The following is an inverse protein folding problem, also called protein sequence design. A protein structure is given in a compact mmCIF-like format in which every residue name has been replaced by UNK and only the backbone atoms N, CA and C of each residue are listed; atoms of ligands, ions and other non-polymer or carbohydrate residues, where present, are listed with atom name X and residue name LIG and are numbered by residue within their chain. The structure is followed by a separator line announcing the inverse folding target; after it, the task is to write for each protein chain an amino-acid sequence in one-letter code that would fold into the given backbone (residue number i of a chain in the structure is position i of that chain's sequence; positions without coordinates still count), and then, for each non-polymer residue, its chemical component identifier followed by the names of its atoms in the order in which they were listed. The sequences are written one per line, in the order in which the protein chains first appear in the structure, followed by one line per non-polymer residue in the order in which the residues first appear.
data_IF_481225642002
#
_entry.id   IF_481225642002
#
_cell.length_a   1.000
_cell.length_b   1.000
_cell.length_c   1.000
_cell.angle_alpha   90.00
_cell.angle_beta   90.00
_cell.angle_gamma   90.00
#
_symmetry.space_group_name_H-M   'P 1'
#
loop_
_entity.id
_entity.type
_entity.pdbx_description
1 polymer ?
#
# COMPACT_ATOMS: atom_id res chain seq x y z
N UNK A 1 76.59 32.60 -89.08
CA UNK A 1 75.64 32.60 -88.65
C UNK A 1 74.51 31.74 -88.53
N UNK A 2 75.18 30.54 -88.30
CA UNK A 2 73.98 29.66 -88.55
C UNK A 2 74.38 28.55 -86.47
N UNK A 3 75.17 28.75 -86.07
CA UNK A 3 75.47 28.10 -84.49
C UNK A 3 74.59 29.15 -83.53
N UNK A 4 74.13 29.97 -83.64
CA UNK A 4 73.10 30.63 -82.17
C UNK A 4 71.82 30.70 -82.42
N UNK A 5 71.18 29.31 -83.60
CA UNK A 5 70.01 29.64 -83.69
C UNK A 5 69.29 27.89 -83.47
N UNK A 6 70.36 27.40 -82.76
CA UNK A 6 69.90 25.73 -82.80
C UNK A 6 69.66 26.09 -81.04
N UNK A 7 70.75 27.04 -80.16
CA UNK A 7 70.40 26.85 -78.92
C UNK A 7 69.30 27.67 -78.50
N UNK A 8 68.48 28.36 -78.70
CA UNK A 8 67.58 28.78 -78.81
C UNK A 8 66.07 28.37 -78.86
N UNK A 9 65.89 26.73 -79.62
CA UNK A 9 64.95 25.69 -79.48
C UNK A 9 64.82 25.15 -78.34
N UNK A 10 65.86 24.61 -77.47
CA UNK A 10 66.32 24.16 -76.27
C UNK A 10 65.60 24.97 -75.07
N UNK A 11 65.39 26.10 -74.96
CA UNK A 11 65.06 26.10 -73.87
C UNK A 11 63.63 26.67 -73.35
N UNK A 12 62.77 25.86 -74.50
CA UNK A 12 61.39 26.14 -74.25
C UNK A 12 60.52 24.93 -74.17
N UNK A 13 61.07 23.73 -73.61
CA UNK A 13 61.13 22.86 -72.94
C UNK A 13 60.61 21.85 -71.94
N UNK A 14 60.98 23.51 -71.29
CA UNK A 14 61.16 23.21 -69.68
C UNK A 14 60.22 24.15 -68.92
N UNK A 15 59.05 24.60 -69.21
CA UNK A 15 58.04 25.40 -68.77
C UNK A 15 56.81 24.49 -68.54
N UNK A 16 57.25 23.94 -67.28
CA UNK A 16 55.73 23.55 -66.10
C UNK A 16 55.60 22.12 -66.39
N UNK A 17 56.46 21.37 -65.96
CA UNK A 17 56.37 20.31 -64.80
C UNK A 17 55.42 20.89 -63.43
N UNK A 18 54.36 20.22 -63.06
CA UNK A 18 53.60 20.94 -61.75
C UNK A 18 53.98 20.18 -60.96
N UNK A 19 53.83 21.22 -60.04
CA UNK A 19 55.05 20.78 -58.57
C UNK A 19 53.90 19.82 -57.80
N UNK A 20 54.61 18.47 -57.84
CA UNK A 20 53.65 17.35 -57.70
C UNK A 20 53.75 17.22 -56.14
N UNK A 21 54.53 18.01 -55.49
CA UNK A 21 54.73 18.01 -54.04
C UNK A 21 53.62 18.95 -53.33
N UNK A 22 53.51 19.78 -53.78
CA UNK A 22 52.26 21.01 -53.26
C UNK A 22 51.14 20.20 -53.56
N UNK A 23 50.90 19.86 -54.41
CA UNK A 23 49.60 19.12 -55.01
C UNK A 23 49.20 17.88 -53.69
N UNK A 24 50.74 16.64 -53.75
CA UNK A 24 50.49 16.06 -52.86
C UNK A 24 50.04 16.37 -51.25
N UNK A 25 50.64 17.67 -51.62
CA UNK A 25 50.58 17.79 -49.65
C UNK A 25 49.07 18.80 -49.59
N UNK A 26 48.36 19.08 -50.67
CA UNK A 26 47.37 19.96 -50.64
C UNK A 26 46.30 18.62 -50.49
N UNK A 27 46.66 17.41 -51.17
CA UNK A 27 45.55 16.42 -50.74
C UNK A 27 45.42 15.63 -49.58
N UNK A 28 46.58 15.34 -49.35
CA UNK A 28 46.63 14.65 -48.07
C UNK A 28 46.08 15.90 -46.78
N UNK A 29 46.49 16.89 -46.78
CA UNK A 29 45.12 17.57 -45.78
C UNK A 29 43.86 18.03 -46.40
N UNK A 30 43.23 17.62 -47.74
CA UNK A 30 41.52 17.20 -47.67
C UNK A 30 41.61 15.98 -47.32
N UNK A 31 42.03 15.22 -46.98
CA UNK A 31 41.95 13.65 -46.82
C UNK A 31 41.53 13.63 -45.19
N UNK A 32 43.27 14.48 -44.52
CA UNK A 32 42.58 14.66 -43.29
C UNK A 32 41.78 15.26 -42.48
N UNK A 33 41.25 16.29 -43.38
CA UNK A 33 40.33 16.95 -43.15
C UNK A 33 38.82 16.71 -43.35
N UNK A 34 38.60 15.07 -44.49
CA UNK A 34 37.38 14.54 -44.68
C UNK A 34 37.71 13.55 -43.48
N UNK A 35 38.92 13.11 -42.77
CA UNK A 35 38.55 11.82 -41.47
C UNK A 35 38.17 13.06 -40.42
N UNK A 36 38.44 14.10 -40.83
CA UNK A 36 37.98 14.71 -39.62
C UNK A 36 36.19 15.31 -39.57
N UNK A 37 35.46 15.42 -40.29
CA UNK A 37 34.58 15.77 -40.83
C UNK A 37 34.00 14.42 -40.71
N UNK A 38 34.46 13.08 -41.21
CA UNK A 38 33.49 11.95 -40.83
C UNK A 38 33.82 11.34 -39.06
N UNK A 39 34.61 12.20 -38.29
CA UNK A 39 34.80 11.43 -36.75
C UNK A 39 33.91 12.49 -36.22
N UNK A 40 33.81 14.21 -36.38
CA UNK A 40 32.21 14.47 -36.35
C UNK A 40 30.82 14.25 -36.43
N UNK A 41 31.04 13.68 -37.35
CA UNK A 41 29.77 13.16 -38.15
C UNK A 41 29.57 12.17 -36.99
N UNK A 42 30.17 11.19 -36.67
CA UNK A 42 29.86 9.79 -35.87
C UNK A 42 29.70 10.50 -34.82
N UNK A 43 30.41 11.22 -34.36
CA UNK A 43 30.35 11.71 -33.05
C UNK A 43 28.88 12.53 -32.81
N UNK A 44 28.12 13.18 -33.43
CA UNK A 44 27.07 13.83 -33.35
C UNK A 44 25.96 12.91 -33.55
N UNK A 45 26.24 11.71 -34.72
CA UNK A 45 25.09 10.62 -34.79
C UNK A 45 24.95 10.19 -33.41
N UNK A 46 26.07 10.07 -32.47
CA UNK A 46 26.64 9.07 -31.28
C UNK A 46 25.44 9.95 -30.30
N UNK A 47 25.88 11.31 -30.12
CA UNK A 47 24.98 12.12 -28.90
C UNK A 47 23.44 12.22 -29.38
N UNK A 48 23.46 12.24 -30.58
CA UNK A 48 21.46 12.30 -31.13
C UNK A 48 20.80 11.08 -30.21
N UNK A 49 21.79 9.83 -30.51
CA UNK A 49 21.00 8.53 -29.72
C UNK A 49 20.95 8.48 -28.68
N UNK A 50 22.20 9.14 -27.82
CA UNK A 50 22.06 9.01 -26.60
C UNK A 50 21.05 10.08 -26.04
N UNK A 51 20.71 11.44 -26.71
CA UNK A 51 19.70 12.14 -26.59
C UNK A 51 18.28 11.70 -26.70
N UNK A 52 17.98 11.20 -27.86
CA UNK A 52 16.85 10.36 -28.03
C UNK A 52 16.46 9.10 -26.46
N UNK A 53 17.36 8.59 -26.40
CA UNK A 53 17.56 7.59 -25.19
C UNK A 53 17.43 8.00 -23.99
N UNK A 54 18.02 9.45 -23.15
CA UNK A 54 17.65 10.16 -22.57
C UNK A 54 16.12 10.89 -22.33
N UNK A 55 15.93 11.04 -23.73
CA UNK A 55 14.10 11.77 -23.53
C UNK A 55 13.42 10.40 -23.20
N UNK A 56 13.43 9.33 -24.18
CA UNK A 56 12.10 8.56 -24.39
C UNK A 56 12.66 8.05 -22.41
N UNK A 57 13.65 7.80 -21.83
CA UNK A 57 13.77 7.57 -20.05
C UNK A 57 12.62 8.29 -19.29
N UNK A 58 13.18 9.64 -19.31
CA UNK A 58 12.73 11.09 -18.84
C UNK A 58 11.05 10.67 -19.21
N UNK A 59 10.57 10.35 -20.18
CA UNK A 59 8.93 10.12 -20.52
C UNK A 59 8.22 8.75 -19.90
N UNK A 60 9.54 8.06 -19.70
CA UNK A 60 9.39 6.88 -18.43
C UNK A 60 9.05 6.94 -17.43
N UNK A 61 9.85 7.93 -16.84
CA UNK A 61 9.99 8.22 -15.49
C UNK A 61 9.00 9.30 -15.20
N UNK A 62 8.47 10.11 -16.04
CA UNK A 62 7.22 11.05 -15.61
C UNK A 62 6.27 10.29 -15.76
N UNK A 63 6.11 8.96 -16.75
CA UNK A 63 4.48 8.30 -16.32
C UNK A 63 4.43 7.11 -15.45
N UNK A 64 6.09 7.36 -14.73
CA UNK A 64 6.19 6.26 -13.08
C UNK A 64 5.61 7.14 -12.09
N UNK A 65 6.32 8.40 -12.48
CA UNK A 65 5.76 9.31 -11.28
C UNK A 65 4.13 9.76 -11.10
N UNK A 66 3.56 9.65 -12.49
CA UNK A 66 2.11 10.21 -12.39
C UNK A 66 1.16 8.78 -11.69
N UNK A 67 1.73 7.38 -12.13
CA UNK A 67 1.36 6.19 -11.85
C UNK A 67 1.44 6.16 -9.94
N UNK A 68 2.63 7.02 -9.76
CA UNK A 68 3.25 6.52 -7.78
C UNK A 68 2.04 7.56 -7.16
N UNK A 69 1.76 8.90 -7.86
CA UNK A 69 0.75 9.82 -7.66
C UNK A 69 -0.76 9.52 -7.24
N UNK A 70 -1.18 8.68 -8.74
CA UNK A 70 -2.18 7.64 -8.60
C UNK A 70 -2.42 6.87 -7.13
N UNK A 71 -1.19 6.14 -7.41
CA UNK A 71 -1.23 4.61 -6.27
C UNK A 71 -1.54 5.41 -5.26
N UNK A 72 -0.62 6.25 -4.58
CA UNK A 72 -0.83 7.21 -3.23
C UNK A 72 -2.21 7.52 -2.80
N UNK A 73 -2.85 8.02 -3.81
CA UNK A 73 -4.02 8.96 -4.22
C UNK A 73 -4.99 7.30 -3.47
N UNK A 74 -4.94 6.46 -3.93
CA UNK A 74 -5.78 5.21 -3.79
C UNK A 74 -5.32 4.61 -2.23
N UNK A 75 -4.31 4.42 -1.50
CA UNK A 75 -3.78 4.33 -0.96
C UNK A 75 -4.24 5.55 0.69
N UNK A 76 -4.13 6.63 0.02
CA UNK A 76 -5.20 7.23 1.33
C UNK A 76 -6.22 6.98 1.37
N UNK A 77 -6.89 6.92 0.21
CA UNK A 77 -8.56 6.27 0.09
C UNK A 77 -8.47 5.44 1.35
N UNK A 78 -7.97 4.08 0.97
CA UNK A 78 -8.15 2.85 1.51
C UNK A 78 -7.58 3.07 3.29
N UNK A 79 -6.72 4.08 3.52
CA UNK A 79 -6.28 4.18 4.68
C UNK A 79 -7.65 5.27 5.33
N UNK A 80 -8.26 6.04 4.77
CA UNK A 80 -9.37 6.47 5.26
C UNK A 80 -10.67 5.49 5.66
N UNK A 81 -10.94 4.73 5.04
CA UNK A 81 -11.91 3.85 4.68
C UNK A 81 -11.54 2.73 6.18
N UNK A 82 -10.71 2.20 5.99
CA UNK A 82 -10.09 1.42 7.17
C UNK A 82 -10.37 1.89 8.37
N UNK A 83 -10.01 3.06 8.53
CA UNK A 83 -9.79 4.00 9.68
C UNK A 83 -11.57 4.29 10.32
N UNK A 84 -12.42 4.74 9.29
CA UNK A 84 -13.88 4.65 9.28
C UNK A 84 -14.29 3.02 10.18
N UNK A 85 -14.03 1.94 8.99
CA UNK A 85 -14.25 0.51 9.93
C UNK A 85 -13.86 0.34 11.06
N UNK A 86 -12.80 0.86 11.56
CA UNK A 86 -11.73 0.64 12.84
C UNK A 86 -12.92 1.43 14.10
N UNK A 87 -13.00 2.55 13.08
CA UNK A 87 -13.97 3.63 14.64
C UNK A 87 -15.26 2.77 14.98
N UNK A 88 -15.92 2.55 13.55
CA UNK A 88 -17.37 1.49 14.09
C UNK A 88 -16.98 0.45 14.63
N UNK A 89 -16.25 -0.35 14.31
CA UNK A 89 -15.66 -1.71 15.53
C UNK A 89 -15.39 -1.53 16.98
N UNK A 90 -14.89 -0.34 17.19
CA UNK A 90 -14.40 0.43 18.70
C UNK A 90 -15.96 0.46 18.81
N UNK A 91 -16.90 1.42 18.67
CA UNK A 91 -18.03 2.00 19.01
C UNK A 91 -19.02 0.83 19.44
N UNK A 92 -18.88 -0.36 18.25
CA UNK A 92 -19.58 -1.21 18.67
C UNK A 92 -19.26 -2.25 19.83
N UNK A 93 -17.97 -2.53 20.17
CA UNK A 93 -17.70 -2.79 21.03
C UNK A 93 -17.66 -2.33 22.48
N UNK A 94 -17.57 -0.94 22.44
CA UNK A 94 -18.43 0.03 23.75
C UNK A 94 -19.16 -0.15 24.18
N UNK A 95 -20.42 -0.08 23.44
CA UNK A 95 -21.89 -0.79 23.33
C UNK A 95 -21.79 -1.96 23.93
N UNK A 96 -21.71 -2.70 23.00
CA UNK A 96 -21.46 -4.02 24.02
C UNK A 96 -21.22 -4.30 25.46
N UNK A 97 -20.23 -3.96 25.79
CA UNK A 97 -19.54 -3.89 26.44
C UNK A 97 -20.62 -3.39 28.12
N UNK A 98 -21.04 -2.01 27.48
CA UNK A 98 -22.16 -1.33 28.62
C UNK A 98 -23.43 -2.45 28.42
N UNK A 99 -23.90 -2.95 27.62
CA UNK A 99 -24.83 -3.65 27.72
C UNK A 99 -24.62 -4.81 28.38
N UNK A 100 -23.35 -5.36 28.05
CA UNK A 100 -23.00 -6.22 29.20
C UNK A 100 -22.51 -6.33 30.57
N UNK A 101 -22.07 -5.32 30.85
CA UNK A 101 -22.03 -4.69 32.48
C UNK A 101 -23.60 -4.56 33.21
N UNK A 102 -24.49 -3.83 32.12
CA UNK A 102 -25.78 -3.86 32.66
C UNK A 102 -26.20 -4.97 33.08
N UNK A 103 -26.40 -6.43 31.97
CA UNK A 103 -27.18 -7.82 32.51
C UNK A 103 -25.98 -8.47 33.42
N UNK A 104 -24.81 -8.06 33.92
CA UNK A 104 -24.18 -8.41 34.49
C UNK A 104 -24.38 -8.19 35.94
N UNK A 105 -24.88 -6.64 36.43
CA UNK A 105 -25.16 -6.28 37.36
C UNK A 105 -26.28 -6.60 37.74
N UNK A 106 -27.23 -6.78 36.90
CA UNK A 106 -28.85 -7.14 37.15
C UNK A 106 -28.29 -8.56 37.19
N UNK A 107 -27.91 -9.70 36.58
CA UNK A 107 -27.81 -11.18 37.42
C UNK A 107 -26.78 -11.22 38.82
N UNK A 108 -25.99 -10.92 38.85
CA UNK A 108 -25.72 -10.41 40.08
C UNK A 108 -26.26 -10.31 41.52
N UNK A 109 -27.44 -9.13 41.17
CA UNK A 109 -28.00 -8.71 42.09
C UNK A 109 -29.26 -9.81 42.36
N UNK A 110 -29.66 -10.86 41.36
CA UNK A 110 -30.75 -11.79 41.43
C UNK A 110 -29.79 -13.02 41.80
N UNK A 111 -28.49 -13.01 41.28
CA UNK A 111 -28.11 -14.31 42.87
C UNK A 111 -27.59 -13.97 44.38
N UNK A 112 -27.25 -12.40 44.46
CA UNK A 112 -27.72 -12.08 45.52
C UNK A 112 -28.44 -12.41 46.57
N UNK A 113 -29.93 -11.87 46.00
CA UNK A 113 -31.04 -12.10 46.26
C UNK A 113 -31.91 -13.80 46.54
N UNK A 114 -31.17 -14.37 45.10
CA UNK A 114 -31.39 -15.52 45.61
C UNK A 114 -30.69 -16.26 46.54
N UNK A 115 -29.51 -16.31 47.15
CA UNK A 115 -28.90 -16.60 47.97
C UNK A 115 -29.10 -16.29 49.16
N UNK A 116 -29.48 -15.02 49.87
CA UNK A 116 -30.08 -14.20 51.17
C UNK A 116 -31.08 -14.70 51.18
N UNK A 117 -32.40 -14.96 50.52
CA UNK A 117 -33.66 -15.01 50.44
C UNK A 117 -34.28 -16.08 49.98
N UNK A 118 -33.81 -16.83 49.16
CA UNK A 118 -34.19 -18.22 48.40
C UNK A 118 -34.29 -19.37 48.93
N UNK A 119 -32.98 -19.92 49.70
CA UNK A 119 -32.68 -20.85 49.50
C UNK A 119 -33.40 -21.89 50.59
N UNK A 120 -33.28 -21.37 51.79
CA UNK A 120 -34.61 -21.46 53.20
C UNK A 120 -35.91 -21.45 52.66
N UNK A 121 -36.20 -20.10 52.69
CA UNK A 121 -37.60 -20.27 52.30
C UNK A 121 -38.35 -20.83 50.96
N UNK A 122 -37.72 -20.72 49.67
CA UNK A 122 -38.16 -21.95 48.88
C UNK A 122 -38.59 -23.55 49.49
N UNK A 123 -37.37 -24.46 49.99
CA UNK A 123 -37.63 -25.47 50.69
C UNK A 123 -38.69 -25.32 52.06
N UNK A 124 -38.31 -24.50 52.84
CA UNK A 124 -39.79 -24.17 53.68
C UNK A 124 -41.10 -23.97 53.16
N UNK A 125 -41.22 -23.35 52.06
CA UNK A 125 -42.74 -23.05 51.31
C UNK A 125 -43.19 -25.02 50.56
N UNK A 126 -42.37 -25.23 49.72
CA UNK A 126 -42.34 -26.58 49.79
C UNK A 126 -42.71 -27.85 50.39
N UNK A 127 -42.11 -28.08 51.66
CA UNK A 127 -42.11 -28.37 53.29
C UNK A 127 -43.34 -28.10 53.57
N UNK A 128 -43.97 -27.08 53.73
CA UNK A 128 -44.70 -26.39 54.61
C UNK A 128 -46.20 -26.08 53.45
N UNK A 129 -46.59 -26.60 52.02
CA UNK A 129 -47.53 -26.59 51.28
C UNK A 129 -48.49 -28.03 51.66
N UNK A 130 -49.50 -27.13 52.36
CA UNK A 130 -50.73 -28.23 52.62
C UNK A 130 -51.31 -29.13 51.33
N UNK A 131 -51.64 -28.48 50.48
CA UNK A 131 -52.03 -29.54 48.87
C UNK A 131 -51.25 -29.73 47.94
N UNK A 132 -51.28 -30.84 47.19
CA UNK A 132 -50.89 -30.77 46.29
C UNK A 132 -50.51 -30.10 45.14
N UNK A 133 -51.87 -29.70 44.63
CA UNK A 133 -52.19 -28.54 43.95
C UNK A 133 -50.66 -27.25 43.95
N UNK A 134 -50.65 -26.93 45.07
CA UNK A 134 -49.71 -25.78 45.56
C UNK A 134 -48.53 -26.17 44.90
N UNK A 135 -47.99 -27.33 45.74
CA UNK A 135 -46.72 -27.58 45.60
C UNK A 135 -46.31 -28.00 43.61
N UNK A 136 -47.32 -28.58 43.27
CA UNK A 136 -47.51 -28.40 41.52
C UNK A 136 -47.44 -26.91 40.85
N UNK A 137 -47.75 -25.91 41.29
CA UNK A 137 -47.89 -24.37 40.68
C UNK A 137 -46.78 -23.76 41.55
N UNK A 138 -46.22 -24.09 42.81
CA UNK A 138 -44.70 -24.01 43.07
C UNK A 138 -43.72 -24.27 42.31
N UNK A 139 -43.48 -25.88 42.10
CA UNK A 139 -42.47 -26.55 41.06
C UNK A 139 -42.40 -25.59 39.63
N UNK A 140 -43.69 -25.96 39.34
CA UNK A 140 -43.62 -25.19 37.90
C UNK A 140 -43.10 -23.18 38.04
N UNK A 141 -43.01 -22.71 38.88
CA UNK A 141 -42.61 -21.36 38.88
C UNK A 141 -40.72 -21.82 39.68
N UNK A 142 -40.89 -22.52 40.13
CA UNK A 142 -39.20 -22.81 40.56
C UNK A 142 -38.47 -22.95 38.72
N UNK A 143 -39.22 -23.72 38.06
CA UNK A 143 -38.34 -24.62 36.90
C UNK A 143 -38.80 -23.15 36.07
N UNK A 144 -39.70 -22.29 35.80
CA UNK A 144 -39.74 -21.07 34.85
C UNK A 144 -38.12 -20.42 35.45
N UNK A 145 -38.06 -20.11 36.51
CA UNK A 145 -37.16 -19.01 37.38
C UNK A 145 -35.74 -19.68 36.87
N UNK A 146 -35.69 -20.83 37.16
CA UNK A 146 -34.22 -21.48 36.67
C UNK A 146 -33.95 -21.44 35.09
N UNK A 147 -35.25 -21.72 34.43
CA UNK A 147 -35.16 -21.18 33.18
C UNK A 147 -34.71 -19.88 32.70
N UNK A 148 -35.45 -19.23 32.96
CA UNK A 148 -34.93 -18.06 32.73
C UNK A 148 -33.77 -17.51 32.98
N UNK A 149 -32.99 -18.01 34.48
CA UNK A 149 -31.31 -17.83 34.71
C UNK A 149 -30.14 -18.44 33.77
N UNK A 150 -30.81 -19.16 33.21
CA UNK A 150 -29.85 -20.42 32.49
C UNK A 150 -29.67 -19.49 30.95
N UNK A 151 -31.65 -18.96 30.36
CA UNK A 151 -31.31 -18.29 29.25
C UNK A 151 -30.17 -16.71 29.57
N UNK A 152 -30.51 -16.36 30.39
CA UNK A 152 -29.50 -14.98 30.84
C UNK A 152 -28.27 -15.54 30.70
N UNK A 153 -27.75 -16.50 31.45
CA UNK A 153 -26.26 -16.94 31.68
C UNK A 153 -26.12 -17.11 30.10
N UNK A 154 -26.30 -17.99 29.57
CA UNK A 154 -26.44 -18.29 28.02
C UNK A 154 -25.78 -17.08 27.52
N UNK A 155 -27.18 -15.56 27.51
CA UNK A 155 -27.06 -14.64 26.70
C UNK A 155 -25.72 -13.87 26.78
N UNK A 156 -25.49 -14.11 27.93
CA UNK A 156 -24.24 -13.29 29.05
C UNK A 156 -22.89 -13.72 28.06
N UNK A 157 -22.72 -15.12 27.75
CA UNK A 157 -21.52 -16.04 27.48
C UNK A 157 -21.80 -15.78 25.69
N UNK A 158 -22.48 -15.83 25.51
CA UNK A 158 -22.72 -15.51 23.69
C UNK A 158 -22.28 -14.14 23.66
N UNK A 159 -22.95 -12.56 24.18
CA UNK A 159 -22.17 -11.72 24.15
C UNK A 159 -20.91 -11.20 24.42
N UNK A 160 -20.10 -12.09 25.64
CA UNK A 160 -18.56 -12.19 25.77
C UNK A 160 -17.82 -12.96 24.46
N UNK A 161 -18.57 -13.52 24.06
CA UNK A 161 -18.20 -14.33 22.98
C UNK A 161 -17.91 -13.25 21.44
N UNK A 162 -18.97 -12.40 20.99
CA UNK A 162 -19.04 -12.23 20.48
C UNK A 162 -18.03 -10.07 20.30
N UNK A 163 -17.98 -10.04 21.52
CA UNK A 163 -17.17 -8.65 22.22
C UNK A 163 -15.86 -9.23 21.86
N UNK A 164 -15.21 -10.38 22.09
CA UNK A 164 -14.01 -11.13 22.10
C UNK A 164 -13.57 -11.57 20.51
N UNK A 165 -14.65 -11.87 19.68
CA UNK A 165 -14.63 -12.18 18.28
C UNK A 165 -14.10 -10.57 17.25
N UNK A 166 -15.08 -9.79 17.82
CA UNK A 166 -14.98 -8.43 17.29
C UNK A 166 -13.48 -7.90 18.14
N UNK A 167 -12.98 -7.71 18.65
CA UNK A 167 -11.73 -7.46 19.30
C UNK A 167 -10.80 -7.98 18.74
N UNK A 168 -10.60 -9.04 18.16
CA UNK A 168 -10.24 -9.94 17.10
C UNK A 168 -9.65 -9.35 15.75
N UNK A 169 -11.35 -8.86 15.21
CA UNK A 169 -11.21 -8.53 13.91
C UNK A 169 -10.58 -6.64 14.17
N UNK A 170 -10.85 -6.22 14.91
CA UNK A 170 -10.08 -5.05 15.49
C UNK A 170 -8.70 -4.93 15.28
N UNK A 171 -8.16 -5.66 15.77
CA UNK A 171 -6.59 -6.13 16.06
C UNK A 171 -6.25 -6.31 14.50
N UNK A 172 -6.70 -7.52 13.58
CA UNK A 172 -6.62 -7.23 12.47
C UNK A 172 -6.58 -6.07 11.34
N UNK A 173 -8.04 -5.41 11.69
CA UNK A 173 -7.89 -4.06 11.01
C UNK A 173 -6.80 -3.19 11.30
N UNK A 174 -6.34 -3.00 11.97
CA UNK A 174 -5.14 -2.12 13.11
C UNK A 174 -3.84 -2.63 12.14
N UNK A 175 -3.46 -3.76 11.81
CA UNK A 175 -2.52 -4.38 11.31
C UNK A 175 -2.54 -3.75 10.12
N UNK A 176 -4.04 -4.10 9.31
CA UNK A 176 -3.82 -3.91 8.46
C UNK A 176 -3.42 -2.00 7.46
N UNK A 177 -4.20 -1.97 8.78
CA UNK A 177 -4.31 -0.30 8.21
C UNK A 177 -2.74 0.49 8.56
N UNK A 178 -2.10 0.15 9.67
CA UNK A 178 -0.50 0.13 10.03
C UNK A 178 0.04 -0.57 8.60
N UNK A 179 -0.15 -1.62 7.79
CA UNK A 179 0.23 -2.08 6.55
C UNK A 179 0.53 -0.93 5.88
N UNK A 180 -0.87 -0.18 4.80
CA UNK A 180 -0.95 0.80 4.13
C UNK A 180 -0.65 1.55 4.37
N UNK A 181 -0.24 2.57 5.75
CA UNK A 181 0.50 3.50 6.22
C UNK A 181 2.02 3.45 5.75
N UNK A 182 2.51 2.23 6.25
CA UNK A 182 3.83 2.04 5.84
C UNK A 182 4.01 1.94 4.63
N UNK A 183 3.57 1.43 3.68
CA UNK A 183 3.14 1.48 1.96
C UNK A 183 3.16 2.65 1.88
N UNK A 184 2.34 3.44 1.58
CA UNK A 184 2.14 5.20 1.14
C UNK A 184 3.39 5.69 1.95
N UNK A 185 4.14 5.52 2.88
CA UNK A 185 4.96 6.17 3.64
C UNK A 185 6.67 5.70 2.62
N UNK A 186 6.68 4.56 2.26
CA UNK A 186 7.62 4.05 1.22
C UNK A 186 7.98 4.65 0.14
N UNK A 187 6.23 4.55 -0.37
CA UNK A 187 6.64 5.33 -2.09
C UNK A 187 6.56 6.73 -1.60
N UNK A 188 5.84 7.53 -0.95
CA UNK A 188 6.31 8.87 -0.90
C UNK A 188 7.38 9.51 -0.94
N UNK A 189 8.16 8.28 -0.13
CA UNK A 189 9.95 8.49 0.21
C UNK A 189 10.53 8.07 -1.59
N UNK A 190 10.20 7.57 -1.97
CA UNK A 190 10.39 7.59 -3.88
C UNK A 190 10.40 8.49 -4.45
N UNK A 191 9.32 9.50 -4.06
CA UNK A 191 9.12 11.11 -5.02
C UNK A 191 9.52 12.41 -4.25
N UNK A 192 10.33 11.48 -3.20
CA UNK A 192 10.97 13.29 -2.32
C UNK A 192 12.47 13.01 -2.80
#
# INVERSE_FOLDING_TARGET
MILCIALFSFAMAMAQAPDSSTTSATRSKLESLRREIQKYRSRVSSETRKEEEILKNLEQFDREIDLLHEFIAELKKEEREKLKIVNRINDEIENKQDELNRLREIYKRRIVSFYKYGRMRDLELLLSSRSLNQTLVLTRYLKLIAETDRRIFNKLKAKKRDIEDKKEKLKRELISHRKIINEKTAESKELA
#
